data_IF_776646635344
#
_entry.id   IF_776646635344
#
_cell.length_a   1.000
_cell.length_b   1.000
_cell.length_c   1.000
_cell.angle_alpha   90.00
_cell.angle_beta   90.00
_cell.angle_gamma   90.00
#
_symmetry.space_group_name_H-M   'P 1'
#
loop_
_entity.id
_entity.type
_entity.pdbx_description
1 polymer ?
#
# COMPACT_ATOMS: atom_id res chain seq x y z
N UNK A 1 -43.63 -10.42 -8.11
CA UNK A 1 -43.69 -8.70 -9.33
C UNK A 1 -42.90 -8.23 -8.09
N UNK A 2 -42.68 -8.17 -7.14
CA UNK A 2 -42.37 -7.49 -5.87
C UNK A 2 -41.28 -8.26 -5.02
N UNK A 3 -40.56 -9.18 -5.23
CA UNK A 3 -39.52 -10.25 -4.64
C UNK A 3 -37.97 -9.78 -4.38
N UNK A 4 -37.81 -8.37 -5.66
CA UNK A 4 -36.39 -8.15 -6.14
C UNK A 4 -35.37 -6.65 -5.15
N UNK A 5 -36.00 -6.65 -4.29
CA UNK A 5 -35.86 -5.11 -3.41
C UNK A 5 -34.61 -4.99 -2.43
N UNK A 6 -34.32 -6.44 -1.84
CA UNK A 6 -33.14 -6.11 -0.76
C UNK A 6 -32.55 -7.34 -0.97
N UNK A 7 -31.22 -6.69 -2.05
CA UNK A 7 -29.67 -7.36 -2.35
C UNK A 7 -29.03 -6.43 -1.51
N UNK A 8 -28.80 -7.09 -0.24
CA UNK A 8 -28.10 -6.59 0.72
C UNK A 8 -26.58 -6.45 0.15
N UNK A 9 -26.21 -5.80 -0.74
CA UNK A 9 -24.77 -5.81 -1.03
C UNK A 9 -23.96 -4.71 -0.07
N UNK A 10 -23.10 -5.91 0.78
CA UNK A 10 -22.43 -5.30 1.68
C UNK A 10 -21.50 -3.90 1.10
N UNK A 11 -21.37 -2.36 1.36
CA UNK A 11 -20.79 -1.67 0.87
C UNK A 11 -19.24 -1.67 1.44
N UNK A 12 -19.33 -2.84 2.29
CA UNK A 12 -17.47 -3.12 2.81
C UNK A 12 -16.86 -3.40 1.53
N UNK A 13 -17.53 -4.54 0.74
CA UNK A 13 -16.96 -4.94 -0.05
C UNK A 13 -16.21 -4.98 -1.35
N UNK A 14 -16.77 -3.29 -1.65
CA UNK A 14 -16.51 -2.54 -3.15
C UNK A 14 -14.80 -2.41 -3.53
N UNK A 15 -14.74 -1.17 -1.93
CA UNK A 15 -13.23 -0.95 -2.40
C UNK A 15 -12.20 -1.43 -1.36
N UNK A 16 -12.49 -3.09 -1.23
CA UNK A 16 -11.54 -3.96 -0.23
C UNK A 16 -9.89 -4.00 -1.26
N UNK A 17 -9.95 -4.21 -2.45
CA UNK A 17 -9.36 -4.24 -3.50
C UNK A 17 -8.19 -2.82 -3.58
N UNK A 18 -9.07 -2.07 -3.50
CA UNK A 18 -7.99 -0.99 -3.57
C UNK A 18 -7.61 -0.73 -1.96
N UNK A 19 -8.40 -0.61 -0.87
CA UNK A 19 -7.28 -0.41 0.33
C UNK A 19 -6.45 -1.31 0.51
N UNK A 20 -6.25 -2.91 0.32
CA UNK A 20 -5.18 -3.88 0.12
C UNK A 20 -4.54 -3.66 -0.92
N UNK A 21 -4.71 -3.05 -1.78
CA UNK A 21 -3.29 -2.97 -2.65
C UNK A 21 -2.56 -1.90 -2.22
N UNK A 22 -3.44 -0.62 -2.11
CA UNK A 22 -2.77 0.76 -1.42
C UNK A 22 -1.94 0.34 -0.36
N UNK A 23 -2.55 -0.15 0.42
CA UNK A 23 -1.66 -0.73 2.10
C UNK A 23 -1.01 -1.19 1.54
N UNK A 24 -0.62 -2.57 0.98
CA UNK A 24 0.36 -3.13 0.79
C UNK A 24 1.61 -2.46 0.13
N UNK A 25 1.20 -2.27 -0.86
CA UNK A 25 2.27 -0.78 -1.61
C UNK A 25 2.65 0.19 -0.45
N UNK A 26 2.02 0.86 0.03
CA UNK A 26 1.82 1.87 0.64
C UNK A 26 3.13 1.54 2.56
N UNK A 27 2.74 0.08 2.65
CA UNK A 27 3.61 -0.57 4.23
C UNK A 27 5.20 -0.79 3.10
N UNK A 28 5.81 -1.53 2.05
CA UNK A 28 6.56 -2.01 1.10
C UNK A 28 7.28 -0.85 0.31
N UNK A 29 6.92 0.18 0.11
CA UNK A 29 7.73 1.29 -0.60
C UNK A 29 8.27 2.33 0.23
N UNK A 30 7.57 2.42 1.72
CA UNK A 30 7.97 3.28 3.07
C UNK A 30 9.13 2.54 3.79
N UNK A 31 8.56 1.43 3.69
CA UNK A 31 9.90 0.58 4.70
C UNK A 31 10.89 0.12 3.56
N UNK A 32 10.93 0.14 2.63
CA UNK A 32 12.16 0.19 1.30
C UNK A 32 12.97 1.19 1.85
N UNK A 33 12.50 2.76 1.66
CA UNK A 33 13.19 3.85 2.07
C UNK A 33 13.63 3.75 3.55
N UNK A 34 13.10 3.36 4.37
CA UNK A 34 13.46 3.41 5.60
C UNK A 34 15.04 2.23 5.64
N UNK A 35 14.49 1.04 5.31
CA UNK A 35 15.83 0.09 4.94
C UNK A 35 16.60 0.73 4.48
N UNK A 36 16.21 1.35 3.26
CA UNK A 36 17.96 1.69 2.36
C UNK A 36 18.65 2.98 3.21
N UNK A 37 18.22 3.77 3.65
CA UNK A 37 18.64 4.57 4.96
C UNK A 37 19.04 4.26 5.65
N UNK A 38 18.41 3.11 6.26
CA UNK A 38 19.09 2.71 7.57
C UNK A 38 20.21 1.92 6.99
N UNK A 39 20.20 1.25 5.98
CA UNK A 39 21.28 0.83 5.35
C UNK A 39 22.63 1.20 4.88
N UNK A 40 22.42 2.39 4.57
CA UNK A 40 23.63 3.59 4.12
C UNK A 40 23.83 3.99 5.66
N UNK A 41 23.36 3.97 6.84
CA UNK A 41 23.37 4.56 8.00
C UNK A 41 22.94 6.36 8.13
N UNK A 42 21.93 6.49 7.40
CA UNK A 42 21.21 7.73 7.59
C UNK A 42 20.99 8.23 8.93
N UNK A 43 21.18 9.48 9.03
CA UNK A 43 20.93 10.04 10.45
C UNK A 43 18.83 9.98 10.28
N UNK A 44 18.54 9.90 11.69
CA UNK A 44 16.78 9.39 11.64
C UNK A 44 16.16 10.79 10.86
N UNK A 45 16.43 11.71 10.84
CA UNK A 45 16.16 12.88 10.39
C UNK A 45 15.66 13.07 8.74
N UNK A 46 16.79 12.37 8.14
CA UNK A 46 16.69 12.48 7.18
C UNK A 46 15.86 11.13 6.35
N UNK A 47 16.27 9.88 7.18
CA UNK A 47 14.85 9.07 7.17
C UNK A 47 13.66 9.50 7.05
N UNK A 48 13.29 10.46 8.01
CA UNK A 48 12.14 10.92 8.02
C UNK A 48 11.53 11.85 7.23
N UNK A 49 12.61 12.75 6.42
CA UNK A 49 12.29 13.55 5.14
C UNK A 49 12.19 12.68 4.09
N UNK A 50 12.89 11.52 4.05
CA UNK A 50 12.91 10.99 2.81
C UNK A 50 11.41 9.86 2.46
N UNK A 51 11.43 9.48 3.78
CA UNK A 51 9.88 8.69 4.03
C UNK A 51 8.42 9.01 4.04
N UNK A 52 8.70 10.77 4.71
CA UNK A 52 7.49 11.20 4.51
C UNK A 52 7.40 11.67 2.91
N UNK A 53 8.04 11.95 2.13
CA UNK A 53 8.01 12.73 0.86
C UNK A 53 7.42 12.01 0.18
N UNK A 54 8.21 10.24 -0.04
CA UNK A 54 8.29 9.31 -0.52
C UNK A 54 6.28 8.65 0.21
N UNK A 55 6.96 8.93 1.22
CA UNK A 55 4.83 8.37 0.81
C UNK A 55 4.00 9.26 0.62
N UNK A 56 3.66 10.30 0.43
CA UNK A 56 2.92 11.24 -0.07
C UNK A 56 3.20 11.50 -1.64
N UNK A 57 4.09 11.26 -2.12
CA UNK A 57 4.48 11.13 -3.27
C UNK A 57 4.27 9.88 -4.48
N UNK A 58 4.15 8.70 -3.77
CA UNK A 58 4.23 7.52 -4.46
C UNK A 58 2.66 7.33 -4.08
N UNK A 59 2.06 7.51 -2.87
CA UNK A 59 0.58 7.64 -2.63
C UNK A 59 0.10 8.17 -3.64
N UNK A 60 -0.01 9.63 -4.18
CA UNK A 60 -0.71 10.55 -4.83
C UNK A 60 -0.45 9.83 -6.21
N UNK A 61 0.98 9.43 -6.88
CA UNK A 61 1.59 8.79 -8.09
C UNK A 61 0.58 7.27 -8.25
N UNK A 62 0.39 6.69 -6.95
CA UNK A 62 -0.61 5.32 -7.09
C UNK A 62 -1.99 5.63 -7.34
N UNK A 63 -2.54 7.03 -6.43
CA UNK A 63 -4.27 7.38 -6.50
C UNK A 63 -4.39 7.79 -7.86
N UNK A 64 -3.61 8.51 -8.93
CA UNK A 64 -3.62 8.85 -9.85
C UNK A 64 -3.57 8.00 -10.80
N UNK A 65 -2.59 6.86 -10.78
CA UNK A 65 -2.85 5.59 -11.43
C UNK A 65 -3.67 5.44 -11.70
N UNK A 66 -4.57 5.05 -10.60
CA UNK A 66 -5.83 4.14 -10.48
C UNK A 66 -6.93 5.20 -11.27
N UNK A 67 -6.89 6.35 -10.70
CA UNK A 67 -7.75 6.75 -11.61
C UNK A 67 -7.88 7.17 -13.15
N UNK A 68 -6.53 7.66 -13.43
CA UNK A 68 -6.32 7.06 -14.94
C UNK A 68 -6.77 5.78 -15.82
N UNK A 69 -6.41 5.25 -14.93
CA UNK A 69 -6.96 3.54 -15.58
C UNK A 69 -8.39 3.22 -15.60
N UNK A 70 -8.94 3.63 -14.71
CA UNK A 70 -10.50 3.76 -14.31
C UNK A 70 -11.37 4.93 -15.49
N UNK A 71 -10.34 5.60 -15.59
CA UNK A 71 -11.21 6.51 -16.43
C UNK A 71 -11.08 5.85 -17.90
N UNK A 72 -9.93 5.25 -18.08
CA UNK A 72 -9.45 5.12 -19.50
C UNK A 72 -10.19 3.44 -19.87
N UNK A 73 -10.41 2.57 -18.94
CA UNK A 73 -11.55 1.57 -19.34
C UNK A 73 -13.44 2.24 -18.92
N UNK A 74 -14.08 3.49 -19.06
CA UNK A 74 -14.67 3.65 -18.97
C UNK A 74 -15.21 4.80 -20.26
N UNK A 75 -13.56 5.20 -20.43
CA UNK A 75 -14.15 5.58 -21.90
C UNK A 75 -13.90 4.64 -23.03
N UNK A 76 -13.01 3.23 -22.68
CA UNK A 76 -13.13 2.48 -23.92
C UNK A 76 -14.38 1.88 -23.87
N UNK A 77 -15.26 1.35 -22.81
CA UNK A 77 -16.31 1.01 -22.58
C UNK A 77 -17.58 1.67 -23.32
N UNK A 78 -17.12 2.64 -23.10
CA UNK A 78 -18.72 4.11 -24.29
C UNK A 78 -18.06 3.83 -25.58
N UNK A 79 -16.25 3.91 -25.59
CA UNK A 79 -16.20 3.89 -27.02
C UNK A 79 -17.05 2.69 -27.91
N UNK A 80 -17.37 1.90 -27.40
CA UNK A 80 -17.51 0.14 -27.75
C UNK A 80 -18.97 0.17 -27.86
N UNK A 81 -19.69 1.13 -27.36
CA UNK A 81 -21.01 1.03 -27.34
C UNK A 81 -21.87 0.12 -26.41
N UNK A 82 -20.70 -0.05 -25.38
CA UNK A 82 -21.17 -0.90 -24.21
C UNK A 82 -21.77 -0.29 -23.05
N UNK A 83 -23.09 0.53 -23.58
CA UNK A 83 -23.50 1.19 -22.11
C UNK A 83 -23.79 0.33 -20.92
N UNK A 84 -22.90 0.25 -20.39
CA UNK A 84 -22.65 -0.48 -18.99
C UNK A 84 -23.47 0.32 -18.10
N UNK A 85 -24.58 -0.58 -17.61
CA UNK A 85 -25.53 0.11 -16.46
C UNK A 85 -24.91 0.85 -15.65
N UNK A 86 -25.07 1.96 -14.80
CA UNK A 86 -24.05 2.78 -14.12
C UNK A 86 -23.82 2.79 -13.01
N UNK A 87 -23.56 1.21 -12.26
CA UNK A 87 -22.98 0.98 -11.16
C UNK A 87 -21.96 0.72 -10.86
N UNK A 88 -20.43 1.37 -11.86
CA UNK A 88 -19.11 1.52 -12.12
C UNK A 88 -18.01 2.45 -10.91
N UNK A 89 -17.79 1.90 -9.61
CA UNK A 89 -16.78 3.12 -8.81
C UNK A 89 -16.52 4.33 -9.17
N UNK A 90 -16.67 5.11 -8.77
CA UNK A 90 -16.53 6.06 -9.42
C UNK A 90 -14.71 6.36 -9.19
N UNK A 91 -13.97 6.76 -10.72
CA UNK A 91 -12.26 6.79 -10.57
C UNK A 91 -11.96 7.97 -9.69
N UNK A 92 -12.56 8.77 -8.95
CA UNK A 92 -11.73 9.73 -8.02
C UNK A 92 -12.12 8.96 -6.99
N UNK A 93 -13.11 8.83 -6.58
CA UNK A 93 -13.05 7.97 -5.18
C UNK A 93 -12.63 6.58 -4.81
N UNK A 94 -12.07 5.61 -6.03
CA UNK A 94 -11.43 4.59 -6.36
C UNK A 94 -10.04 5.17 -6.10
N UNK A 95 -9.27 6.11 -6.52
CA UNK A 95 -7.70 6.82 -6.78
C UNK A 95 -7.79 7.51 -4.84
N UNK A 96 -8.49 7.93 -4.60
CA UNK A 96 -8.57 8.72 -3.37
C UNK A 96 -8.70 7.34 -1.88
N UNK A 97 -9.15 6.34 -2.08
CA UNK A 97 -9.39 5.30 -1.44
C UNK A 97 -8.33 4.92 -1.65
N UNK A 98 -7.37 4.46 -2.43
CA UNK A 98 -6.16 3.83 -2.67
C UNK A 98 -5.21 4.37 -2.05
N UNK A 99 -4.96 5.83 -2.57
CA UNK A 99 -4.26 6.94 -1.85
C UNK A 99 -4.14 7.05 -0.44
N UNK A 100 -5.50 7.01 0.47
CA UNK A 100 -5.47 6.81 1.95
C UNK A 100 -4.90 5.85 2.54
N UNK A 101 -5.51 4.57 1.54
CA UNK A 101 -4.63 3.39 2.18
C UNK A 101 -3.48 3.16 1.90
N UNK A 102 -2.81 3.69 1.14
CA UNK A 102 -1.57 3.67 0.74
C UNK A 102 -0.42 4.68 1.96
N UNK A 103 -1.42 5.20 2.80
CA UNK A 103 -0.63 6.67 2.93
C UNK A 103 -0.71 5.99 4.57
N UNK A 104 -2.09 5.78 5.27
CA UNK A 104 -2.12 4.99 6.23
C UNK A 104 -1.32 4.06 6.79
N UNK A 105 -1.34 3.01 5.86
CA UNK A 105 -0.42 2.08 6.03
C UNK A 105 0.92 2.37 6.09
N UNK A 106 1.49 2.40 5.08
CA UNK A 106 3.15 3.42 4.94
C UNK A 106 3.85 4.06 6.20
N UNK A 107 2.58 4.98 6.76
CA UNK A 107 2.93 5.38 8.01
C UNK A 107 3.79 4.29 9.14
N UNK A 108 3.21 3.41 9.39
CA UNK A 108 3.67 2.23 10.38
C UNK A 108 5.20 1.83 10.25
N UNK A 109 5.74 1.79 9.26
CA UNK A 109 7.86 1.52 9.32
C UNK A 109 8.26 3.17 9.68
N UNK A 110 7.31 4.17 10.04
CA UNK A 110 7.89 5.55 9.64
C UNK A 110 7.67 6.00 11.40
N UNK A 111 6.61 5.10 12.12
CA UNK A 111 6.26 6.12 13.11
C UNK A 111 7.12 5.96 14.19
N UNK A 112 8.07 4.64 14.31
CA UNK A 112 9.35 4.70 14.99
C UNK A 112 9.99 5.75 14.92
N UNK A 113 10.62 6.12 13.80
CA UNK A 113 11.45 7.96 13.85
C UNK A 113 11.01 9.05 14.13
N UNK A 114 9.33 9.07 13.66
CA UNK A 114 8.80 10.27 14.10
C UNK A 114 8.74 10.40 15.48
N UNK A 115 8.23 9.30 16.36
CA UNK A 115 8.55 8.88 17.69
C UNK A 115 9.96 9.36 18.48
N UNK A 116 10.97 9.37 17.77
CA UNK A 116 12.44 9.11 18.10
C UNK A 116 12.79 8.34 19.20
N UNK A 117 12.31 7.07 18.60
CA UNK A 117 12.64 5.71 19.51
C UNK A 117 14.25 5.32 19.60
N UNK A 118 14.59 5.18 20.54
CA UNK A 118 16.07 4.84 20.59
C UNK A 118 16.18 3.44 19.92
N UNK A 119 15.83 2.45 19.41
CA UNK A 119 15.38 1.74 18.64
C UNK A 119 14.58 1.91 17.35
N UNK A 120 15.04 2.55 16.60
CA UNK A 120 13.95 2.93 15.73
C UNK A 120 13.93 1.59 14.81
N UNK A 121 14.87 2.04 14.18
CA UNK A 121 15.11 0.66 12.82
C UNK A 121 14.59 -1.02 13.63
N UNK A 122 15.06 -1.41 14.13
CA UNK A 122 14.41 -2.83 14.74
C UNK A 122 12.73 -2.94 15.00
N UNK A 123 12.16 -1.68 15.88
CA UNK A 123 11.06 -1.48 15.81
C UNK A 123 10.04 -1.18 14.46
N UNK A 124 10.53 -0.37 13.80
CA UNK A 124 10.28 -0.41 12.63
C UNK A 124 9.96 -1.15 11.41
N UNK A 125 10.89 -2.21 11.43
CA UNK A 125 11.11 -3.57 11.30
C UNK A 125 10.27 -4.77 11.72
N UNK A 126 9.60 -4.96 12.87
CA UNK A 126 8.97 -5.45 13.68
C UNK A 126 7.52 -4.88 13.43
N UNK A 127 7.29 -3.74 13.04
CA UNK A 127 5.50 -2.87 12.82
C UNK A 127 5.55 -2.98 11.25
N UNK A 128 6.33 -3.21 10.34
CA UNK A 128 6.32 -3.23 9.21
C UNK A 128 6.39 -4.73 8.92
N UNK A 129 6.37 -5.65 9.64
CA UNK A 129 6.63 -7.54 9.50
C UNK A 129 5.06 -7.71 9.98
N UNK A 130 4.51 -6.85 11.20
CA UNK A 130 3.33 -7.27 11.54
C UNK A 130 2.44 -6.54 10.42
N UNK A 131 2.77 -5.39 10.06
CA UNK A 131 1.29 -4.92 8.88
C UNK A 131 1.41 -5.88 7.89
N UNK A 132 2.50 -6.04 7.24
CA UNK A 132 2.50 -7.23 5.98
C UNK A 132 2.24 -8.13 6.45
N UNK A 133 1.78 -9.07 7.56
CA UNK A 133 1.29 -9.79 7.63
C UNK A 133 -0.71 -9.52 7.87
N UNK A 134 -0.64 -8.51 8.18
CA UNK A 134 -2.21 -7.94 8.96
C UNK A 134 -2.67 -8.15 7.23
N UNK A 135 -1.97 -6.56 6.93
CA UNK A 135 -2.70 -6.71 5.33
C UNK A 135 -2.67 -7.35 4.20
N UNK A 136 -1.74 -8.73 4.33
CA UNK A 136 -1.65 -9.60 3.69
C UNK A 136 -2.58 -10.19 4.04
N UNK A 137 -2.98 -10.85 4.89
CA UNK A 137 -3.95 -11.62 5.66
C UNK A 137 -4.79 -11.36 5.38
N UNK A 138 -5.44 -10.09 5.18
CA UNK A 138 -6.96 -8.99 5.08
C UNK A 138 -7.26 -9.12 3.29
N UNK A 139 -6.01 -9.69 2.42
CA UNK A 139 -6.28 -9.89 1.21
C UNK A 139 -7.01 -11.22 0.82
N UNK A 140 -7.21 -12.42 2.19
CA UNK A 140 -7.87 -13.25 1.87
C UNK A 140 -9.34 -12.92 2.29
N UNK A 141 -9.83 -11.70 2.48
CA UNK A 141 -11.13 -12.03 2.93
C UNK A 141 -12.03 -11.46 1.33
N UNK A 142 -10.88 -11.44 0.19
CA UNK A 142 -11.42 -10.90 -1.34
C UNK A 142 -10.97 -12.37 -2.12
N UNK A 143 -10.12 -13.06 -1.57
CA UNK A 143 -9.67 -14.54 -2.33
C UNK A 143 -9.79 -15.80 -1.49
N UNK A 144 -9.75 -16.98 -2.27
CA UNK A 144 -10.49 -17.80 -1.29
C UNK A 144 -9.11 -18.68 -0.84
N UNK A 145 -8.22 -18.11 -0.60
CA UNK A 145 -6.81 -18.06 0.08
C UNK A 145 -6.64 -18.06 1.40
N UNK A 146 -6.48 -19.47 1.81
CA UNK A 146 -6.27 -19.11 3.45
C UNK A 146 -5.54 -17.86 4.19
N UNK A 147 -6.08 -17.50 4.87
CA UNK A 147 -5.86 -15.87 5.42
C UNK A 147 -3.86 -15.98 6.07
N UNK A 148 -3.67 -16.97 7.10
CA UNK A 148 -2.50 -16.79 7.47
C UNK A 148 -1.34 -17.15 5.91
N UNK A 149 -1.40 -17.69 5.08
CA UNK A 149 -0.54 -17.74 3.90
C UNK A 149 -0.57 -16.91 2.90
N UNK A 150 -1.46 -16.09 2.85
CA UNK A 150 -1.60 -14.52 2.37
C UNK A 150 -1.09 -13.48 3.02
N UNK A 151 -1.23 -13.94 4.34
CA UNK A 151 0.04 -13.04 5.41
C UNK A 151 1.56 -13.34 5.61
N UNK A 152 1.57 -14.75 5.08
CA UNK A 152 3.20 -15.62 5.42
C UNK A 152 3.64 -14.63 3.81
N UNK A 153 3.40 -15.17 2.67
CA UNK A 153 3.52 -14.35 1.44
C UNK A 153 4.04 -12.96 1.65
N UNK A 154 2.67 -12.16 1.55
CA UNK A 154 3.27 -10.67 1.73
C UNK A 154 4.43 -9.67 2.79
N UNK A 155 4.64 -10.83 4.09
CA UNK A 155 5.43 -10.71 5.15
C UNK A 155 7.07 -10.99 4.19
N UNK A 156 6.70 -12.27 3.28
CA UNK A 156 8.07 -12.57 3.24
C UNK A 156 8.38 -11.66 2.06
N UNK A 157 7.66 -11.41 1.04
CA UNK A 157 7.45 -10.35 -0.15
C UNK A 157 8.42 -9.10 0.44
N UNK A 158 7.25 -8.21 1.31
CA UNK A 158 7.96 -7.20 2.16
C UNK A 158 9.09 -7.35 2.63
N UNK A 159 9.89 -8.06 3.60
CA UNK A 159 11.02 -8.61 4.14
C UNK A 159 12.31 -8.45 3.26
N UNK A 160 12.13 -8.93 1.93
CA UNK A 160 12.82 -9.50 1.13
C UNK A 160 13.00 -8.16 0.16
N UNK A 161 12.05 -7.54 -0.28
CA UNK A 161 12.34 -5.73 -0.94
C UNK A 161 13.05 -5.04 -0.10
N UNK A 162 12.61 -4.85 1.15
CA UNK A 162 13.23 -4.48 2.32
C UNK A 162 14.92 -4.62 2.86
N UNK A 163 14.89 -5.99 2.26
CA UNK A 163 16.45 -6.44 2.46
C UNK A 163 17.10 -5.90 1.20
N UNK A 164 16.52 -5.88 -0.30
CA UNK A 164 17.14 -5.70 -1.03
C UNK A 164 17.56 -4.08 -0.69
N UNK A 165 16.33 -3.15 -0.23
CA UNK A 165 16.56 -1.80 -0.41
C UNK A 165 17.96 -1.81 0.63
N UNK A 166 17.73 -2.44 1.59
CA UNK A 166 18.91 -2.22 2.80
C UNK A 166 20.58 -2.59 2.12
N UNK A 167 20.46 -3.48 1.41
CA UNK A 167 21.87 -3.92 0.80
C UNK A 167 22.14 -2.92 0.31
N UNK A 168 21.70 -2.30 -1.20
CA UNK A 168 21.95 -1.96 -2.01
C UNK A 168 22.12 -0.63 -0.98
N UNK A 169 21.31 0.66 0.15
CA UNK A 169 21.89 1.00 1.01
C UNK A 169 23.07 1.18 1.37
N UNK A 170 23.60 -0.05 2.02
CA UNK A 170 25.29 -0.22 2.73
C UNK A 170 25.95 -0.62 1.19
N UNK A 171 25.45 -0.65 0.14
CA UNK A 171 27.05 -0.95 -0.85
C UNK A 171 26.96 0.95 -1.40
N UNK A 172 25.68 1.10 -1.22
CA UNK A 172 25.83 3.08 -1.71
C UNK A 172 26.74 4.08 -0.51
N UNK A 173 26.50 3.24 0.30
CA UNK A 173 27.44 3.99 1.94
C UNK A 173 28.78 4.15 1.51
N UNK A 174 30.01 3.41 0.58
CA UNK A 174 31.02 3.61 0.32
C UNK A 174 31.40 4.93 -0.56
N UNK A 175 29.96 5.14 -1.42
CA UNK A 175 30.52 6.36 -2.41
C UNK A 175 29.52 7.52 -2.13
N UNK A 176 28.92 7.46 -0.99
CA UNK A 176 28.19 8.93 -0.73
C UNK A 176 28.83 9.69 0.76
#
# INVERSE_FOLDING_TARGET
>A
MLTEAIDGRRPSGEYLAEVVYGANDGIVTTFAVVAGAAGAVLEPRVVVILGVANLFADGFSMGMSNYLSRRSELDYQRAEGEAGDDGGKPPAVTAFVTFLAFVVAGWTPLLPYVLGMAASFPVSVAAAGVAFFVVGAGRSLVTERRWWFAGVEMFVVGMLAAGVAFAVGELLRGVA
#
